data_IF_773419810690
#
_entry.id   IF_773419810690
#
_cell.length_a   1.000
_cell.length_b   1.000
_cell.length_c   1.000
_cell.angle_alpha   90.00
_cell.angle_beta   90.00
_cell.angle_gamma   90.00
#
_symmetry.space_group_name_H-M   'P 1'
#
loop_
_entity.id
_entity.type
_entity.pdbx_description
1 polymer ?
#
# COMPACT_ATOMS: atom_id res chain seq x y z
N UNK A 1 -7.24 -3.11 18.71
CA UNK A 1 -6.32 -2.46 17.62
C UNK A 1 -4.79 -3.36 18.17
N UNK A 2 -3.96 -3.78 17.09
CA UNK A 2 -2.74 -4.34 17.31
C UNK A 2 -1.82 -3.73 16.79
N UNK A 3 -0.38 -4.19 17.22
CA UNK A 3 0.85 -3.58 16.54
C UNK A 3 2.01 -4.69 16.30
N UNK A 4 2.49 -4.47 15.35
CA UNK A 4 3.37 -5.43 14.96
C UNK A 4 4.67 -4.73 14.84
N UNK A 5 5.45 -5.68 14.45
CA UNK A 5 7.25 -5.19 14.75
C UNK A 5 7.68 -5.52 12.87
N UNK A 6 6.98 -6.10 12.31
CA UNK A 6 7.73 -5.67 10.74
C UNK A 6 6.25 -5.52 10.09
N UNK A 7 6.32 -4.58 9.08
CA UNK A 7 5.33 -3.66 8.42
C UNK A 7 3.97 -4.70 7.11
N UNK A 8 4.83 -6.00 6.91
CA UNK A 8 3.82 -6.28 6.32
C UNK A 8 2.89 -7.42 6.98
N UNK A 9 3.65 -7.76 8.91
CA UNK A 9 2.88 -8.49 9.42
C UNK A 9 1.61 -7.84 9.33
N UNK A 10 0.88 -6.66 9.44
CA UNK A 10 -0.08 -5.55 9.56
C UNK A 10 -0.78 -6.40 8.33
N UNK A 11 -0.11 -6.56 7.13
CA UNK A 11 -1.06 -6.36 6.20
C UNK A 11 -1.45 -8.04 6.11
N UNK A 12 -1.58 -9.04 6.56
CA UNK A 12 -2.07 -9.65 6.66
C UNK A 12 -3.60 -10.44 6.92
N UNK A 13 -4.60 -10.76 5.81
CA UNK A 13 -5.79 -10.59 6.05
C UNK A 13 -6.47 -9.34 5.78
N UNK A 14 -5.91 -8.47 5.78
CA UNK A 14 -6.57 -6.88 6.39
C UNK A 14 -7.01 -6.67 4.89
N UNK A 15 -8.10 -5.48 4.64
CA UNK A 15 -8.92 -5.69 3.15
C UNK A 15 -8.16 -4.38 2.56
N UNK A 16 -7.45 -3.22 2.98
CA UNK A 16 -6.32 -2.62 2.37
C UNK A 16 -5.33 -1.52 2.85
N UNK A 17 -4.53 -1.23 2.96
CA UNK A 17 -3.33 -0.41 3.50
C UNK A 17 -4.08 1.02 2.99
N UNK A 18 -3.62 1.88 4.22
CA UNK A 18 -3.70 3.32 4.73
C UNK A 18 -2.61 4.05 5.12
N UNK A 19 -1.68 4.44 3.87
CA UNK A 19 -0.18 5.24 4.12
C UNK A 19 -0.51 6.65 5.01
N UNK A 20 -0.34 7.16 6.16
CA UNK A 20 -0.58 8.21 6.56
C UNK A 20 1.06 9.10 7.00
N UNK A 21 2.09 8.06 7.24
CA UNK A 21 3.05 8.94 7.35
C UNK A 21 3.95 8.32 6.04
N UNK A 22 5.24 9.13 5.99
CA UNK A 22 6.06 9.08 4.78
C UNK A 22 7.94 8.21 5.00
N UNK A 23 7.75 7.48 6.15
CA UNK A 23 8.77 6.78 6.62
C UNK A 23 9.71 6.38 5.16
N UNK A 24 10.78 6.22 4.96
CA UNK A 24 11.54 5.66 4.29
C UNK A 24 11.28 4.37 3.91
N UNK A 25 11.35 3.59 4.51
CA UNK A 25 10.87 2.00 5.13
C UNK A 25 9.57 1.45 3.95
N UNK A 26 8.49 2.55 3.63
CA UNK A 26 7.61 1.96 3.01
C UNK A 26 7.81 2.70 1.49
N UNK A 27 8.66 2.84 0.86
CA UNK A 27 8.99 3.59 -0.09
C UNK A 27 9.60 2.77 -1.28
N UNK A 28 10.01 1.72 -0.85
CA UNK A 28 10.61 0.74 -1.66
C UNK A 28 10.04 -0.76 -1.42
N UNK A 29 8.93 -0.94 -1.63
CA UNK A 29 8.24 -2.53 -0.50
C UNK A 29 8.23 -3.65 -1.52
N UNK A 30 8.04 -4.78 -1.22
CA UNK A 30 7.64 -5.27 -2.31
C UNK A 30 5.87 -6.19 -2.39
N UNK A 31 6.14 -5.11 -3.42
CA UNK A 31 4.34 -5.08 -3.99
C UNK A 31 4.10 -6.81 -4.40
N UNK A 32 4.53 -7.45 -4.46
CA UNK A 32 4.22 -9.11 -5.05
C UNK A 32 3.71 -9.60 -3.36
N UNK A 33 4.55 -9.21 -2.31
CA UNK A 33 4.32 -9.94 -0.82
C UNK A 33 2.89 -9.00 -0.72
N UNK A 34 2.87 -7.64 -0.71
CA UNK A 34 1.58 -6.78 -0.03
C UNK A 34 0.58 -7.67 -1.05
N UNK A 35 0.47 -7.97 -1.82
CA UNK A 35 -0.46 -8.60 -2.71
C UNK A 35 -1.25 -9.71 -2.32
N UNK A 36 0.23 -10.43 -1.91
CA UNK A 36 -0.34 -11.88 -1.23
C UNK A 36 -1.15 -11.86 0.36
N UNK A 37 -0.51 -11.13 0.91
CA UNK A 37 -1.10 -10.45 2.23
C UNK A 37 -2.58 -9.97 2.22
N UNK A 38 -2.54 -9.18 1.30
CA UNK A 38 -3.71 -8.29 1.63
C UNK A 38 -5.45 -9.20 0.50
N UNK A 39 -6.38 -9.16 1.00
CA UNK A 39 -7.56 -9.92 0.22
C UNK A 39 -7.62 -9.03 -1.07
N UNK A 40 -7.27 -7.97 -0.45
CA UNK A 40 -8.06 -7.22 -1.73
C UNK A 40 -7.28 -6.13 -2.00
N UNK A 41 -6.12 -6.12 -3.46
CA UNK A 41 -4.80 -5.06 -3.09
C UNK A 41 -5.47 -3.55 -3.55
N UNK A 42 -5.95 -3.05 -1.90
CA UNK A 42 -6.69 -1.70 -1.88
C UNK A 42 -5.22 -0.67 -1.25
N UNK A 43 -5.21 0.26 -1.99
CA UNK A 43 -4.12 1.17 -1.13
C UNK A 43 -4.89 2.67 -1.04
N UNK A 44 -4.88 2.99 0.12
CA UNK A 44 -4.87 4.50 0.20
C UNK A 44 -3.57 5.05 0.46
N UNK A 45 -3.47 6.30 0.04
CA UNK A 45 -1.85 6.39 0.40
C UNK A 45 -2.20 8.44 0.45
N UNK A 46 -2.22 8.61 1.59
CA UNK A 46 -2.24 9.93 1.91
C UNK A 46 -0.77 10.61 1.41
N UNK A 47 -0.02 10.38 1.62
CA UNK A 47 1.43 10.96 1.24
C UNK A 47 2.26 10.72 0.22
N UNK A 48 1.82 9.99 -0.75
CA UNK A 48 2.22 10.38 -2.45
C UNK A 48 3.35 9.42 -2.43
N UNK A 49 3.70 8.43 -1.45
CA UNK A 49 4.56 7.22 -1.19
C UNK A 49 5.44 6.68 -2.69
N UNK A 50 3.70 5.97 -3.52
CA UNK A 50 3.72 4.89 -4.29
C UNK A 50 3.35 6.53 -5.56
N UNK A 51 4.18 5.29 -6.94
CA UNK A 51 4.04 6.02 -8.19
C UNK A 51 2.73 5.69 -9.18
N UNK A 52 1.60 5.99 -9.59
CA UNK A 52 0.32 5.45 -9.82
C UNK A 52 0.16 4.42 -11.05
N UNK A 53 1.47 4.64 -11.59
CA UNK A 53 1.48 3.77 -12.97
C UNK A 53 1.94 2.74 -12.63
N UNK A 54 2.93 2.38 -11.70
CA UNK A 54 3.55 1.30 -10.98
C UNK A 54 2.40 0.44 -10.20
N UNK A 55 1.67 1.02 -9.47
CA UNK A 55 0.70 0.47 -8.48
C UNK A 55 -0.43 -0.31 -9.92
N UNK A 56 -1.04 0.41 -11.23
CA UNK A 56 -1.48 -0.47 -11.98
C UNK A 56 -1.22 -1.23 -12.44
N UNK A 57 0.33 -1.09 -12.78
CA UNK A 57 1.12 -2.23 -12.96
C UNK A 57 1.01 -3.61 -12.35
N UNK A 58 1.07 -3.17 -11.58
CA UNK A 58 0.90 -4.48 -10.22
C UNK A 58 -0.34 -4.82 -9.94
N UNK A 59 -1.39 -3.78 -10.33
CA UNK A 59 -3.06 -4.60 -10.28
C UNK A 59 -3.82 -4.43 -8.67
N UNK A 60 -3.03 -2.74 -8.09
CA UNK A 60 -3.52 -2.41 -7.07
C UNK A 60 -4.57 -1.64 -7.49
N UNK A 61 -5.77 -1.45 -6.47
CA UNK A 61 -6.60 -0.37 -6.60
C UNK A 61 -5.92 0.23 -5.71
N UNK A 62 -5.35 1.92 -6.43
CA UNK A 62 -4.77 2.96 -5.33
C UNK A 62 -5.30 4.03 -5.09
N UNK A 63 -5.82 4.80 -4.41
CA UNK A 63 -6.01 6.15 -4.22
C UNK A 63 -4.90 6.82 -3.75
N UNK A 64 -4.46 8.45 -4.21
CA UNK A 64 -3.93 8.66 -3.64
C UNK A 64 -4.09 10.72 -3.63
N UNK A 65 -3.54 11.21 -3.30
CA UNK A 65 -4.28 12.69 -2.62
C UNK A 65 -4.01 13.27 -3.88
N UNK A 66 -4.88 14.26 -4.97
CA UNK A 66 -4.48 14.84 -6.25
C UNK A 66 -3.70 14.37 -7.24
N UNK A 67 -4.12 12.89 -7.42
CA UNK A 67 -3.49 12.35 -8.87
C UNK A 67 -4.54 11.31 -9.08
N UNK A 68 -5.00 11.69 -10.90
CA UNK A 68 -5.87 10.52 -11.15
C UNK A 68 -5.51 8.90 -11.01
N UNK A 69 -6.03 8.00 -10.35
CA UNK A 69 -6.04 6.58 -11.07
C UNK A 69 -6.51 6.69 -12.06
N UNK A 70 -5.57 6.53 -13.73
CA UNK A 70 -6.27 6.62 -15.04
C UNK A 70 -5.84 5.28 -15.24
#
# INVERSE_FOLDING_TARGET
ISYFEDKYEALSGTDGLLIITEWKEFCAPDFSEMKKRLKTPLIFDGRLVYDVKKMKEFGFEYHSIGRKFE
#
